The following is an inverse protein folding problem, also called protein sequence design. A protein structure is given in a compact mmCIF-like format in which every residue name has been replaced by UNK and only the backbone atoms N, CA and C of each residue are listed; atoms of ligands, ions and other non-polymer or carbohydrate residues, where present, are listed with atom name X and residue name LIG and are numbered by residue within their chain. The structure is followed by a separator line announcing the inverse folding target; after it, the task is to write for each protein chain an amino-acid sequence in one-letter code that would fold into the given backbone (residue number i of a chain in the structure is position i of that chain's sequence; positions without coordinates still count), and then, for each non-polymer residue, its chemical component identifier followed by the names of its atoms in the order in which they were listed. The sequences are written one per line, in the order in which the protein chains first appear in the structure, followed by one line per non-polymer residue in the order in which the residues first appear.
data_IF_395532273748
#
_entry.id   IF_395532273748
#
_cell.length_a   1.000
_cell.length_b   1.000
_cell.length_c   1.000
_cell.angle_alpha   90.00
_cell.angle_beta   90.00
_cell.angle_gamma   90.00
#
_symmetry.space_group_name_H-M   'P 1'
#
loop_
_entity.id
_entity.type
_entity.pdbx_description
1 polymer ?
#
# COMPACT_ATOMS: atom_id res chain seq x y z
N UNK A 1 14.70 14.96 6.98
CA UNK A 1 14.63 13.91 6.96
C UNK A 1 13.60 14.10 5.43
N UNK A 2 14.08 12.84 4.29
CA UNK A 2 13.53 12.84 2.90
C UNK A 2 11.58 11.99 3.28
N UNK A 3 10.97 12.43 2.82
CA UNK A 3 9.69 12.25 2.96
C UNK A 3 9.57 10.39 3.08
N UNK A 4 9.80 9.79 2.05
CA UNK A 4 10.17 7.95 1.67
C UNK A 4 10.53 7.84 3.21
N UNK A 5 12.16 7.64 3.67
CA UNK A 5 12.78 7.41 4.64
C UNK A 5 11.61 7.36 5.95
N UNK A 6 10.81 9.10 5.69
CA UNK A 6 9.70 9.05 7.23
C UNK A 6 8.72 8.00 6.78
N UNK A 7 8.61 7.81 6.06
CA UNK A 7 7.12 6.79 5.26
C UNK A 7 7.27 5.35 5.43
N UNK A 8 8.82 5.12 5.39
CA UNK A 8 9.01 3.68 5.35
C UNK A 8 9.90 3.59 6.90
N UNK A 9 10.37 4.24 7.00
CA UNK A 9 10.53 3.63 9.08
C UNK A 9 9.22 3.58 9.45
N UNK A 10 7.95 4.44 9.70
CA UNK A 10 6.46 4.15 10.10
C UNK A 10 6.32 2.66 9.53
N UNK A 11 6.37 2.58 8.25
CA UNK A 11 5.89 0.89 7.93
C UNK A 11 6.98 -0.13 8.24
N UNK A 12 8.16 0.03 8.51
CA UNK A 12 8.69 -1.08 9.57
C UNK A 12 8.38 -1.38 10.48
N UNK A 13 8.04 -0.10 11.30
CA UNK A 13 7.73 -0.22 12.90
C UNK A 13 6.47 -1.06 12.83
N UNK A 14 5.46 -0.65 12.08
CA UNK A 14 3.93 -1.02 12.47
C UNK A 14 4.47 -2.33 11.98
N UNK A 15 4.96 -3.15 11.66
CA UNK A 15 5.55 -4.58 11.34
C UNK A 15 6.06 -5.18 12.39
N UNK A 16 7.32 -4.23 13.29
CA UNK A 16 8.60 -4.94 13.78
C UNK A 16 7.78 -4.69 15.47
N UNK A 17 7.22 -3.45 15.55
CA UNK A 17 6.59 -3.53 16.96
C UNK A 17 5.75 -4.71 17.56
N UNK A 18 4.70 -5.10 16.57
CA UNK A 18 3.61 -6.61 17.41
C UNK A 18 4.93 -7.44 17.10
N UNK A 19 5.78 -8.20 16.40
CA UNK A 19 6.88 -8.57 16.59
C UNK A 19 7.78 -8.89 17.82
N UNK A 20 8.27 -7.53 18.41
CA UNK A 20 9.17 -7.40 19.26
C UNK A 20 8.00 -7.90 20.43
N UNK A 21 6.92 -7.01 20.36
CA UNK A 21 5.69 -7.55 21.96
C UNK A 21 5.62 -8.84 21.89
N UNK A 22 5.23 -9.95 21.04
CA UNK A 22 5.25 -11.19 21.47
C UNK A 22 6.51 -11.99 21.26
N UNK A 23 7.80 -11.61 20.79
CA UNK A 23 9.13 -12.31 21.91
C UNK A 23 9.37 -11.71 23.11
N UNK A 24 9.13 -10.61 23.30
CA UNK A 24 10.00 -10.63 24.21
C UNK A 24 8.31 -10.44 26.26
N UNK A 25 7.18 -10.66 25.33
CA UNK A 25 6.22 -10.73 26.36
C UNK A 25 5.04 -11.70 26.22
N UNK A 26 5.18 -12.81 25.59
CA UNK A 26 4.21 -13.65 24.87
C UNK A 26 3.19 -12.77 24.43
N UNK A 27 1.91 -13.86 23.86
CA UNK A 27 0.79 -13.45 23.45
C UNK A 27 0.28 -14.83 23.50
N UNK A 28 -1.12 -14.51 24.09
CA UNK A 28 -2.13 -15.75 24.62
C UNK A 28 -3.94 -15.50 24.38
N UNK A 29 -4.05 -14.42 23.76
CA UNK A 29 -5.57 -13.81 23.35
C UNK A 29 -5.99 -13.99 22.39
N UNK A 30 -7.28 -14.50 21.77
CA UNK A 30 -7.73 -14.30 20.34
C UNK A 30 -7.79 -15.50 19.26
N UNK A 31 -7.52 -16.60 19.87
CA UNK A 31 -7.59 -17.52 19.23
C UNK A 31 -5.97 -18.01 18.02
N UNK A 32 -4.59 -17.14 18.32
CA UNK A 32 -4.00 -16.65 17.84
C UNK A 32 -2.70 -17.53 18.69
N UNK A 33 -2.82 -18.33 19.47
CA UNK A 33 -1.91 -19.22 20.07
C UNK A 33 -1.33 -20.11 19.41
N UNK A 34 -2.25 -21.15 18.50
CA UNK A 34 -1.73 -22.07 17.47
C UNK A 34 -0.94 -21.45 16.72
N UNK A 35 -1.54 -20.19 16.03
CA UNK A 35 -0.19 -19.91 14.83
C UNK A 35 1.22 -19.12 15.28
N UNK A 36 1.22 -19.17 16.45
CA UNK A 36 2.30 -17.83 17.64
C UNK A 36 2.80 -18.90 18.40
N UNK A 37 2.53 -20.58 18.53
CA UNK A 37 3.67 -21.14 18.83
C UNK A 37 5.38 -21.51 18.05
N UNK A 38 5.70 -20.37 17.75
CA UNK A 38 6.38 -20.15 16.60
C UNK A 38 7.63 -20.21 17.34
N UNK A 39 8.76 -20.52 17.08
CA UNK A 39 10.21 -21.02 17.81
C UNK A 39 10.56 -19.57 18.08
N UNK A 40 10.88 -18.71 19.65
CA UNK A 40 11.53 -17.76 19.38
C UNK A 40 12.51 -16.93 18.88
N UNK A 41 13.36 -18.32 18.44
CA UNK A 41 14.40 -18.05 17.42
C UNK A 41 13.97 -17.25 16.46
N UNK A 42 12.20 -17.65 15.24
CA UNK A 42 12.26 -17.46 14.13
C UNK A 42 11.55 -15.88 14.60
N UNK A 43 11.23 -15.76 15.37
CA UNK A 43 10.88 -14.02 15.88
C UNK A 43 11.96 -12.85 16.22
N UNK A 44 13.01 -13.43 16.32
CA UNK A 44 14.31 -12.81 16.68
C UNK A 44 14.73 -12.51 15.04
N UNK A 45 14.50 -13.68 13.93
CA UNK A 45 15.22 -13.41 12.96
C UNK A 45 14.43 -12.33 12.00
N UNK A 46 13.13 -12.69 11.73
CA UNK A 46 11.99 -11.46 11.80
C UNK A 46 12.60 -9.95 11.99
N UNK A 47 12.88 -10.16 12.98
CA UNK A 47 13.45 -8.48 14.35
C UNK A 47 15.18 -8.25 13.08
N UNK A 48 15.80 -8.72 13.42
CA UNK A 48 17.29 -8.94 12.59
C UNK A 48 17.10 -8.54 10.90
N UNK A 49 16.17 -9.81 10.26
CA UNK A 49 15.92 -8.93 9.06
C UNK A 49 15.17 -7.60 8.84
N UNK A 50 13.98 -6.94 9.57
CA UNK A 50 13.09 -5.68 9.85
C UNK A 50 14.86 -4.49 9.98
N UNK A 51 15.60 -4.45 10.88
CA UNK A 51 16.86 -3.88 10.88
C UNK A 51 17.31 -4.12 9.44
N UNK A 52 17.81 -4.96 9.22
CA UNK A 52 18.38 -5.57 7.94
C UNK A 52 17.81 -4.43 6.84
N UNK A 53 16.85 -4.49 6.65
CA UNK A 53 15.78 -3.91 5.61
C UNK A 53 15.86 -2.45 5.52
N UNK A 54 15.59 -2.30 7.07
CA UNK A 54 15.64 -0.54 7.43
C UNK A 54 17.18 0.03 7.15
N UNK A 55 17.86 -0.68 7.34
CA UNK A 55 19.65 -0.20 7.46
C UNK A 55 20.23 -0.23 5.83
N UNK A 56 19.53 -0.80 5.05
CA UNK A 56 19.90 -1.25 3.44
C UNK A 56 18.70 0.00 2.66
N UNK A 57 17.32 -0.38 2.91
CA UNK A 57 16.75 0.97 2.57
C UNK A 57 17.43 2.12 2.82
N UNK A 58 17.74 2.71 4.15
CA UNK A 58 18.18 4.21 4.25
C UNK A 58 19.74 4.38 3.62
N UNK A 59 21.07 3.41 3.64
CA UNK A 59 22.16 3.53 2.81
C UNK A 59 21.31 3.85 1.59
N UNK A 60 21.03 3.32 0.63
CA UNK A 60 20.07 3.54 -0.69
C UNK A 60 19.76 4.70 -0.79
N UNK A 61 18.96 5.22 0.10
CA UNK A 61 18.12 6.56 0.24
C UNK A 61 19.36 7.65 -0.18
N UNK A 62 19.94 7.11 1.08
CA UNK A 62 21.46 8.31 1.41
C UNK A 62 22.13 8.72 0.16
N UNK A 63 22.46 7.89 -0.34
CA UNK A 63 23.42 7.69 -1.24
C UNK A 63 23.01 9.33 -2.52
N UNK A 64 21.96 9.16 -2.67
CA UNK A 64 21.23 9.75 -3.71
C UNK A 64 20.16 10.78 -2.89
N UNK A 65 20.28 10.81 -1.91
CA UNK A 65 19.20 11.71 -1.06
C UNK A 65 20.26 12.69 -0.46
N UNK A 66 21.61 12.95 -0.42
CA UNK A 66 22.66 14.29 0.24
C UNK A 66 22.38 15.41 -0.93
N UNK A 67 21.95 16.21 -0.40
CA UNK A 67 22.09 17.92 -0.88
C UNK A 67 20.44 17.94 -1.47
N UNK A 68 19.73 17.36 -1.51
CA UNK A 68 18.12 17.58 -1.56
C UNK A 68 17.30 18.24 -0.38
N UNK A 69 17.19 19.50 -0.77
CA UNK A 69 16.71 20.52 0.15
C UNK A 69 15.24 20.09 -0.22
N UNK A 70 14.65 19.44 0.37
CA UNK A 70 13.09 19.22 0.70
C UNK A 70 11.70 20.42 1.05
N UNK A 71 12.99 21.45 1.38
CA UNK A 71 11.99 22.44 1.91
C UNK A 71 11.32 23.90 0.53
N UNK A 72 12.31 23.40 -0.34
CA UNK A 72 12.28 24.50 -1.71
C UNK A 72 11.55 23.43 -2.88
N UNK A 73 10.63 22.30 -2.61
CA UNK A 73 9.65 21.82 -3.80
C UNK A 73 8.34 22.55 -3.33
N UNK A 74 8.04 23.03 -4.30
CA UNK A 74 6.91 23.51 -4.44
C UNK A 74 5.57 22.48 -4.71
N UNK A 75 5.86 21.36 -3.73
CA UNK A 75 4.48 20.65 -4.15
C UNK A 75 2.87 20.64 -5.19
N UNK A 76 2.51 21.86 -4.60
CA UNK A 76 1.31 22.39 -5.06
C UNK A 76 1.03 23.10 -6.36
N UNK A 77 0.38 22.89 -7.33
CA UNK A 77 0.21 23.26 -8.51
C UNK A 77 -1.15 23.63 -8.71
N UNK A 78 -1.84 24.26 -8.20
CA UNK A 78 -3.14 25.30 -9.22
C UNK A 78 -3.10 25.37 -10.03
N UNK A 79 -4.19 23.66 -10.42
CA UNK A 79 -4.70 23.68 -12.12
C UNK A 79 -6.20 23.25 -11.90
N UNK A 80 -7.01 24.29 -12.94
CA UNK A 80 -8.21 24.03 -13.23
C UNK A 80 -8.91 22.72 -14.05
N UNK A 81 -9.10 21.52 -13.51
CA UNK A 81 -10.00 20.35 -13.98
C UNK A 81 -10.52 20.48 -15.11
N UNK A 82 -10.49 20.25 -16.51
CA UNK A 82 -11.46 20.41 -17.40
C UNK A 82 -12.80 19.26 -17.34
N UNK A 83 -13.69 19.84 -17.60
CA UNK A 83 -14.69 19.35 -17.51
C UNK A 83 -14.95 17.92 -18.30
N UNK A 84 -14.22 17.42 -19.38
CA UNK A 84 -13.77 16.23 -19.63
C UNK A 84 -13.38 15.33 -18.75
N UNK A 85 -12.38 16.15 -17.71
CA UNK A 85 -11.49 15.08 -16.72
C UNK A 85 -12.69 14.83 -15.91
N UNK A 86 -13.18 16.07 -15.31
CA UNK A 86 -14.46 15.64 -14.27
C UNK A 86 -15.35 14.72 -14.82
N UNK A 87 -16.03 14.79 -16.11
CA UNK A 87 -16.68 13.74 -16.05
C UNK A 87 -16.01 12.80 -15.93
N UNK A 88 -14.93 12.04 -16.36
CA UNK A 88 -14.05 10.71 -16.81
C UNK A 88 -13.70 10.44 -14.75
N UNK A 89 -13.59 11.30 -14.24
CA UNK A 89 -13.58 10.81 -12.88
C UNK A 89 -14.35 10.68 -12.01
N UNK A 90 -15.84 11.46 -12.44
CA UNK A 90 -17.45 10.80 -11.86
C UNK A 90 -17.62 9.44 -12.52
N UNK A 91 -17.48 9.25 -13.67
CA UNK A 91 -17.40 7.94 -14.09
C UNK A 91 -16.28 6.99 -13.17
N UNK A 92 -15.46 7.26 -13.40
CA UNK A 92 -14.78 6.26 -12.31
C UNK A 92 -15.34 5.58 -11.08
N UNK A 93 -15.38 7.30 -10.52
CA UNK A 93 -16.39 7.25 -8.78
C UNK A 93 -17.53 6.40 -8.88
N UNK A 94 -18.71 7.18 -9.76
CA UNK A 94 -19.80 6.46 -9.58
C UNK A 94 -19.48 4.56 -10.21
N UNK A 95 -18.54 4.23 -10.92
CA UNK A 95 -18.18 2.71 -11.41
C UNK A 95 -18.00 2.19 -9.90
N UNK A 96 -16.90 2.67 -9.04
CA UNK A 96 -16.67 2.30 -7.47
C UNK A 96 -17.90 2.03 -7.38
N UNK A 97 -18.33 3.09 -6.62
CA UNK A 97 -20.16 2.75 -5.67
C UNK A 97 -20.94 1.55 -6.76
N UNK A 98 -20.95 1.55 -7.86
CA UNK A 98 -21.84 0.35 -8.58
C UNK A 98 -21.09 -0.77 -8.23
N UNK A 99 -19.74 -0.58 -8.34
CA UNK A 99 -19.03 -2.37 -8.26
C UNK A 99 -19.09 -2.31 -6.59
N UNK A 100 -19.35 -1.70 -5.44
CA UNK A 100 -19.67 -1.79 -4.66
C UNK A 100 -21.09 -2.38 -3.88
N UNK A 101 -22.40 -1.84 -4.55
CA UNK A 101 -23.25 -2.15 -4.49
C UNK A 101 -23.11 -3.91 -5.02
N UNK A 102 -22.53 -3.93 -6.25
CA UNK A 102 -22.58 -5.40 -6.71
C UNK A 102 -22.21 -6.46 -6.01
N UNK A 103 -20.91 -6.26 -4.99
CA UNK A 103 -20.50 -7.17 -4.34
C UNK A 103 -21.67 -7.64 -3.29
N UNK A 104 -22.63 -7.15 -2.76
CA UNK A 104 -23.50 -7.25 -1.55
C UNK A 104 -24.07 -8.78 -2.05
N UNK A 105 -24.73 -9.23 -2.84
CA UNK A 105 -25.04 -10.60 -3.85
C UNK A 105 -23.80 -11.27 -3.71
N UNK A 106 -22.61 -11.22 -3.68
CA UNK A 106 -21.58 -12.13 -4.06
C UNK A 106 -21.11 -12.80 -2.41
N UNK A 107 -22.05 -12.12 -1.47
CA UNK A 107 -21.83 -12.14 0.08
C UNK A 107 -20.54 -11.97 0.72
N UNK A 108 -19.79 -11.33 -0.13
CA UNK A 108 -18.68 -10.19 0.49
C UNK A 108 -18.45 -9.64 1.84
N UNK A 109 -19.86 -9.05 2.10
CA UNK A 109 -20.23 -8.54 3.13
C UNK A 109 -20.59 -9.50 4.13
N UNK A 110 -21.03 -10.55 3.82
CA UNK A 110 -21.06 -11.93 5.10
C UNK A 110 -20.20 -11.70 6.35
N UNK A 111 -20.33 -11.78 7.30
CA UNK A 111 -19.63 -12.01 8.37
C UNK A 111 -19.00 -12.82 8.62
N UNK A 112 -17.27 -13.16 8.37
CA UNK A 112 -16.21 -14.06 8.15
C UNK A 112 -16.45 -14.65 6.89
N UNK A 113 -16.74 -14.64 5.74
CA UNK A 113 -16.37 -14.52 4.65
C UNK A 113 -14.58 -14.50 3.90
N UNK A 114 -13.74 -14.30 4.78
CA UNK A 114 -12.46 -14.92 4.05
C UNK A 114 -12.50 -15.82 3.22
N UNK A 115 -13.94 -16.21 2.50
CA UNK A 115 -14.27 -17.25 1.63
C UNK A 115 -13.36 -16.99 0.31
N UNK A 116 -12.23 -17.24 0.00
CA UNK A 116 -11.43 -17.65 -1.45
C UNK A 116 -12.43 -17.16 -2.79
N UNK A 117 -13.32 -18.00 -2.39
CA UNK A 117 -14.55 -17.93 -3.48
C UNK A 117 -15.35 -16.69 -4.11
N UNK A 118 -15.14 -15.66 -2.96
CA UNK A 118 -15.85 -14.41 -3.36
C UNK A 118 -14.84 -13.34 -3.65
N UNK A 119 -13.38 -13.64 -3.85
CA UNK A 119 -12.39 -13.01 -3.83
C UNK A 119 -11.86 -13.18 -5.40
N UNK A 120 -11.93 -14.55 -5.84
CA UNK A 120 -12.48 -14.77 -7.21
C UNK A 120 -13.02 -13.90 -8.30
N UNK A 121 -13.90 -13.49 -8.17
CA UNK A 121 -15.45 -12.91 -8.47
C UNK A 121 -14.85 -11.75 -9.43
N UNK A 122 -15.24 -11.94 -10.55
CA UNK A 122 -14.63 -10.80 -11.67
C UNK A 122 -15.29 -9.37 -11.11
N UNK A 123 -16.45 -8.99 -9.91
CA UNK A 123 -16.92 -8.07 -10.11
C UNK A 123 -16.11 -7.48 -8.64
N UNK A 124 -15.25 -8.38 -7.73
CA UNK A 124 -14.13 -8.45 -7.13
C UNK A 124 -13.04 -7.73 -7.40
N UNK A 125 -12.11 -7.93 -8.67
CA UNK A 125 -11.00 -7.74 -9.43
C UNK A 125 -11.26 -6.24 -9.89
N UNK A 126 -13.07 -5.86 -10.59
CA UNK A 126 -13.25 -4.46 -10.94
C UNK A 126 -13.12 -3.83 -9.69
N UNK A 127 -13.57 -4.11 -8.72
CA UNK A 127 -13.84 -3.04 -7.03
C UNK A 127 -12.45 -3.05 -6.99
N UNK A 128 -11.75 -3.97 -6.65
CA UNK A 128 -9.85 -3.31 -6.08
C UNK A 128 -9.55 -2.41 -7.03
N UNK A 129 -9.74 -2.82 -8.55
CA UNK A 129 -8.93 -1.61 -9.64
C UNK A 129 -9.43 -0.59 -9.54
N UNK A 130 -10.70 -0.35 -9.34
CA UNK A 130 -11.71 1.20 -9.41
C UNK A 130 -11.32 1.99 -8.21
N UNK A 131 -11.21 1.04 -7.16
CA UNK A 131 -11.00 1.67 -5.64
C UNK A 131 -9.35 2.17 -5.53
N UNK A 132 -8.47 1.51 -6.56
CA UNK A 132 -6.69 1.58 -7.13
C UNK A 132 -6.66 2.90 -7.63
N UNK A 133 -7.91 3.05 -8.89
CA UNK A 133 -7.87 4.53 -9.60
C UNK A 133 -8.62 5.77 -8.56
N UNK A 134 -9.32 5.18 -7.68
CA UNK A 134 -9.44 6.56 -6.97
C UNK A 134 -8.46 6.83 -5.36
N UNK A 135 -7.62 6.11 -5.68
CA UNK A 135 -6.37 6.46 -4.55
C UNK A 135 -5.15 7.53 -5.73
N UNK A 136 -4.97 7.45 -6.90
CA UNK A 136 -4.81 8.20 -8.09
C UNK A 136 -5.24 9.21 -8.31
N UNK A 137 -6.65 9.57 -8.48
CA UNK A 137 -7.38 10.39 -8.88
C UNK A 137 -7.02 11.36 -7.25
N UNK A 138 -7.28 10.82 -6.22
CA UNK A 138 -7.16 11.58 -4.68
C UNK A 138 -5.98 12.43 -4.72
N UNK A 139 -4.66 11.62 -4.79
CA UNK A 139 -3.59 12.25 -4.93
C UNK A 139 -3.51 13.25 -6.08
N UNK A 140 -3.73 12.82 -7.62
CA UNK A 140 -4.08 14.07 -8.56
C UNK A 140 -4.36 15.40 -8.15
N UNK A 141 -6.05 15.22 -7.16
CA UNK A 141 -6.65 16.50 -7.35
C UNK A 141 -6.04 17.16 -5.73
N UNK A 142 -5.31 15.91 -5.07
CA UNK A 142 -4.35 16.99 -3.73
C UNK A 142 -3.18 17.58 -4.77
N UNK A 143 -2.20 17.07 -5.32
CA UNK A 143 -1.30 17.77 -5.96
C UNK A 143 -1.75 19.15 -7.00
N UNK A 144 -3.06 19.23 -7.51
CA UNK A 144 -3.32 20.28 -8.18
C UNK A 144 -4.51 20.97 -7.45
N UNK A 145 -4.80 21.01 -6.37
CA UNK A 145 -5.80 21.93 -5.43
C UNK A 145 -6.92 21.75 -5.78
N UNK A 146 -7.75 20.62 -6.01
CA UNK A 146 -8.81 20.26 -6.33
C UNK A 146 -9.48 19.43 -5.04
N UNK A 147 -9.75 20.32 -4.09
CA UNK A 147 -9.42 20.19 -2.83
C UNK A 147 -11.10 19.41 -2.85
N UNK A 148 -12.44 19.72 -3.68
CA UNK A 148 -13.57 19.54 -3.21
C UNK A 148 -13.81 17.90 -4.05
N UNK A 149 -13.03 17.40 -4.75
CA UNK A 149 -13.06 16.50 -5.58
C UNK A 149 -12.23 15.52 -4.78
N UNK A 150 -11.04 15.68 -4.24
CA UNK A 150 -10.05 14.96 -3.64
C UNK A 150 -10.96 14.23 -2.54
N UNK A 151 -11.60 15.14 -1.47
CA UNK A 151 -12.70 15.04 -0.66
C UNK A 151 -13.79 14.12 -0.80
N UNK A 152 -14.30 14.32 -2.44
CA UNK A 152 -15.39 13.19 -2.73
C UNK A 152 -15.05 12.28 -2.87
N UNK A 153 -13.87 11.87 -3.45
CA UNK A 153 -12.99 10.71 -3.51
C UNK A 153 -13.07 9.97 -2.45
N UNK A 154 -12.45 10.86 -1.35
CA UNK A 154 -11.84 10.07 -0.05
C UNK A 154 -13.14 9.57 0.33
N UNK A 155 -14.43 9.85 0.36
CA UNK A 155 -15.96 9.50 1.28
C UNK A 155 -16.40 8.36 0.11
N UNK A 156 -15.72 8.37 -1.11
CA UNK A 156 -16.24 7.18 -1.94
C UNK A 156 -15.91 6.32 -1.87
N UNK A 157 -14.25 6.42 -1.85
CA UNK A 157 -13.10 5.00 -1.70
C UNK A 157 -13.77 4.36 0.44
N UNK A 158 -13.69 5.61 1.08
CA UNK A 158 -13.68 4.93 2.04
C UNK A 158 -15.37 4.17 2.55
N UNK A 159 -16.37 4.37 1.75
CA UNK A 159 -17.51 3.59 1.88
C UNK A 159 -17.30 2.40 2.58
N UNK A 160 -16.48 1.44 2.26
CA UNK A 160 -16.18 0.27 2.47
C UNK A 160 -15.11 0.22 3.87
N UNK A 161 -14.87 0.42 5.19
CA UNK A 161 -14.35 0.26 6.33
C UNK A 161 -14.84 -1.06 6.88
N UNK A 162 -15.44 -1.84 6.00
CA UNK A 162 -16.08 -2.66 6.87
C UNK A 162 -15.52 -4.34 6.14
N UNK A 163 -14.26 -4.29 5.12
CA UNK A 163 -13.71 -5.54 4.53
C UNK A 163 -12.97 -5.29 3.35
N UNK A 164 -12.61 -5.96 3.07
CA UNK A 164 -10.53 -6.01 2.24
C UNK A 164 -10.57 -4.84 1.48
N UNK A 165 -10.88 -4.42 0.90
CA UNK A 165 -11.09 -2.77 0.61
C UNK A 165 -10.83 -1.43 1.95
N UNK A 166 -10.95 -2.09 2.95
CA UNK A 166 -10.12 -1.05 3.83
C UNK A 166 -8.99 -0.52 4.11
N UNK A 167 -7.95 -1.59 2.87
CA UNK A 167 -6.33 -1.12 3.04
C UNK A 167 -6.11 0.07 2.19
N UNK A 168 -7.36 0.80 1.00
CA UNK A 168 -7.27 1.60 0.37
C UNK A 168 -7.89 3.39 1.01
N UNK A 169 -8.42 2.58 2.20
CA UNK A 169 -8.62 4.07 2.90
C UNK A 169 -7.55 4.35 3.78
N UNK A 170 -6.99 2.94 4.10
CA UNK A 170 -5.88 3.25 5.38
C UNK A 170 -4.25 4.35 4.17
N UNK A 171 -4.14 4.05 2.69
CA UNK A 171 -3.39 4.33 2.16
C UNK A 171 -3.95 5.99 1.86
N UNK A 172 -4.98 6.51 1.67
CA UNK A 172 -5.67 7.79 1.60
C UNK A 172 -5.14 8.86 2.88
N UNK A 173 -5.31 7.86 3.94
CA UNK A 173 -5.40 8.42 5.11
C UNK A 173 -4.10 8.66 5.50
N UNK A 174 -2.40 7.64 4.64
CA UNK A 174 -1.45 7.99 4.40
C UNK A 174 -0.75 9.12 3.96
N UNK A 175 -2.15 9.36 2.95
CA UNK A 175 -1.83 10.50 1.88
C UNK A 175 -1.75 11.89 2.51
N UNK A 176 -3.46 11.91 3.42
CA UNK A 176 -3.67 13.39 3.87
C UNK A 176 -2.19 13.10 5.14
N UNK A 177 -1.69 12.25 5.34
CA UNK A 177 -0.60 12.61 6.98
C UNK A 177 0.48 12.82 6.26
N UNK A 178 0.60 12.95 4.74
CA UNK A 178 1.81 13.38 3.91
C UNK A 178 2.18 14.57 3.39
N UNK A 179 0.58 14.67 3.02
CA UNK A 179 0.19 15.85 2.62
C UNK A 179 0.29 17.40 3.71
N UNK A 180 0.02 16.70 5.09
CA UNK A 180 -0.20 17.27 6.45
C UNK A 180 1.12 17.99 6.76
N UNK A 181 2.07 16.89 6.51
CA UNK A 181 3.40 17.10 7.05
C UNK A 181 4.68 17.83 6.32
N UNK A 182 4.65 17.09 5.11
CA UNK A 182 5.53 17.75 3.80
C UNK A 182 5.00 18.69 2.90
N UNK A 183 3.50 18.82 2.53
CA UNK A 183 3.04 19.51 1.55
C UNK A 183 2.71 20.96 2.81
N UNK A 184 1.54 20.81 3.56
CA UNK A 184 1.20 22.48 4.03
C UNK A 184 1.89 22.13 5.44
N UNK A 185 3.55 23.15 5.21
CA UNK A 185 3.87 23.45 6.14
C UNK A 185 3.14 24.60 7.30
N UNK A 186 2.16 24.64 7.37
CA UNK A 186 1.60 25.96 8.03
C UNK A 186 1.08 25.35 9.30
N UNK A 187 1.19 23.70 10.07
CA UNK A 187 0.73 23.13 11.32
C UNK A 187 1.65 23.58 11.90
N UNK A 188 2.06 23.78 13.25
CA UNK A 188 3.03 24.07 14.15
C UNK A 188 2.83 22.17 14.56
N UNK A 189 4.20 22.01 14.73
CA UNK A 189 4.63 20.79 15.09
C UNK A 189 3.90 20.08 16.24
N UNK A 190 3.60 20.50 17.49
CA UNK A 190 2.51 20.31 17.98
C UNK A 190 1.25 20.40 17.68
N UNK A 191 0.54 21.00 17.18
CA UNK A 191 -0.80 20.63 16.29
C UNK A 191 -0.80 19.53 15.53
N UNK A 192 0.26 19.46 14.74
CA UNK A 192 0.68 17.75 13.92
C UNK A 192 0.09 16.52 14.71
N UNK A 193 0.90 17.31 15.59
CA UNK A 193 1.41 15.87 16.82
C UNK A 193 0.02 15.20 17.28
N UNK A 194 -0.94 16.27 18.30
CA UNK A 194 -2.30 16.18 18.28
C UNK A 194 -3.34 15.76 17.31
N UNK A 195 -3.21 16.42 16.22
CA UNK A 195 -3.99 15.74 15.05
C UNK A 195 -3.61 14.56 14.75
N UNK A 196 -2.01 14.08 14.19
CA UNK A 196 -1.97 12.15 14.30
C UNK A 196 -2.52 11.56 15.26
N UNK A 197 -2.10 11.61 16.43
CA UNK A 197 -2.60 11.07 17.70
C UNK A 197 -4.03 10.72 17.96
N UNK A 198 -4.62 12.20 17.94
CA UNK A 198 -6.49 11.87 17.84
C UNK A 198 -6.75 10.92 16.34
N UNK A 199 -6.37 10.93 15.42
CA UNK A 199 -6.15 10.39 13.75
C UNK A 199 -5.80 8.92 14.42
N UNK A 200 -4.77 8.41 14.85
CA UNK A 200 -4.09 7.02 14.88
C UNK A 200 -5.62 6.40 16.10
N UNK A 201 -5.60 7.17 17.28
CA UNK A 201 -6.48 6.73 18.37
C UNK A 201 -7.88 6.60 17.74
N UNK A 202 -8.38 7.62 16.61
CA UNK A 202 -9.76 7.03 16.15
C UNK A 202 -9.72 5.70 15.53
N UNK A 203 -8.69 5.59 14.32
CA UNK A 203 -8.53 4.31 13.60
C UNK A 203 -8.55 3.15 14.49
N UNK A 204 -7.46 2.90 15.50
CA UNK A 204 -7.10 1.85 16.61
C UNK A 204 -8.61 1.57 16.64
N UNK A 205 -9.27 2.18 17.99
CA UNK A 205 -10.90 2.43 18.13
C UNK A 205 -11.49 2.16 17.37
N UNK A 206 -11.96 2.44 16.10
CA UNK A 206 -12.82 2.20 14.92
C UNK A 206 -11.91 -0.04 14.65
N UNK A 207 -10.96 0.51 14.51
CA UNK A 207 -10.50 -1.50 14.58
C UNK A 207 -10.85 -2.28 15.47
N UNK A 208 -10.73 -1.81 16.56
CA UNK A 208 -11.32 -2.65 17.80
C UNK A 208 -12.68 -3.32 18.10
N UNK A 209 -13.46 -1.68 17.68
CA UNK A 209 -15.10 -2.07 17.69
C UNK A 209 -15.05 -3.23 16.54
N UNK A 210 -14.77 -3.12 15.62
CA UNK A 210 -14.93 -3.90 14.24
C UNK A 210 -14.33 -5.29 15.03
N UNK A 211 -13.59 -5.63 15.04
CA UNK A 211 -12.43 -7.05 16.25
C UNK A 211 -13.89 -7.50 17.03
N UNK A 212 -14.08 -6.27 17.76
CA UNK A 212 -14.69 -7.29 19.26
C UNK A 212 -16.23 -7.64 18.23
N UNK A 213 -17.26 -6.73 17.58
CA UNK A 213 -18.17 -7.30 17.20
C UNK A 213 -17.82 -8.54 16.12
N UNK A 214 -17.13 -8.78 15.75
CA UNK A 214 -16.87 -9.91 14.37
C UNK A 214 -16.49 -10.98 15.44
N UNK A 215 -15.76 -10.77 16.39
CA UNK A 215 -15.11 -12.18 17.24
C UNK A 215 -15.24 -12.82 17.70
N UNK A 216 -16.75 -12.53 18.05
CA UNK A 216 -17.44 -13.53 19.78
C UNK A 216 -17.08 -13.04 20.91
N UNK A 217 -15.54 -12.49 21.41
CA UNK A 217 -14.90 -12.16 22.22
C UNK A 217 -15.80 -11.88 23.55
N UNK A 218 -16.18 -12.80 24.50
CA UNK A 218 -16.27 -11.95 25.93
C UNK A 218 -15.35 -11.39 26.48
N UNK A 219 -15.86 -10.14 26.60
CA UNK A 219 -15.04 -9.33 27.15
C UNK A 219 -15.27 -9.11 29.06
N UNK A 220 -14.54 -10.11 29.54
CA UNK A 220 -14.68 -10.27 31.04
C UNK A 220 -13.37 -9.05 31.25
N UNK A 221 -12.83 -8.77 30.77
CA UNK A 221 -12.07 -7.69 31.61
C UNK A 221 -11.14 -7.25 30.55
N UNK A 222 -11.13 -5.65 30.26
CA UNK A 222 -9.85 -5.11 29.35
C UNK A 222 -8.52 -5.02 30.11
N UNK A 223 -7.69 -5.71 29.04
CA UNK A 223 -6.08 -5.74 29.14
C UNK A 223 -5.60 -5.21 28.15
N UNK A 224 -4.11 -5.19 28.00
CA UNK A 224 -3.66 -4.40 27.45
C UNK A 224 -3.71 -5.21 25.86
N UNK A 225 -3.26 -6.81 26.32
CA UNK A 225 -3.18 -7.74 25.16
C UNK A 225 -4.51 -7.42 24.10
N UNK A 226 -5.91 -7.29 25.13
CA UNK A 226 -7.01 -7.27 23.96
C UNK A 226 -6.85 -6.06 23.34
N UNK A 227 -6.33 -4.87 23.60
CA UNK A 227 -6.07 -3.52 22.53
C UNK A 227 -5.04 -3.94 21.52
N UNK A 228 -3.91 -4.44 22.37
CA UNK A 228 -3.15 -4.69 21.04
C UNK A 228 -3.58 -6.06 19.49
N UNK A 229 -4.67 -7.15 20.62
CA UNK A 229 -4.57 -8.22 19.35
C UNK A 229 -5.17 -7.58 18.13
N UNK A 230 -6.00 -6.32 17.95
CA UNK A 230 -6.46 -6.44 16.45
C UNK A 230 -5.07 -5.34 15.46
N UNK A 231 -3.93 -5.61 16.80
CA UNK A 231 -2.68 -4.84 15.74
C UNK A 231 -1.92 -6.44 15.39
N UNK A 232 -1.53 -6.98 16.47
CA UNK A 232 -1.12 -8.13 16.59
C UNK A 232 -1.50 -8.83 15.46
N UNK A 233 -2.63 -9.19 15.43
CA UNK A 233 -3.44 -9.86 14.43
C UNK A 233 -2.88 -9.44 12.97
N UNK A 234 -3.50 -8.17 12.73
CA UNK A 234 -3.22 -7.76 11.17
C UNK A 234 -2.13 -7.98 10.72
N UNK A 235 -1.08 -7.35 11.76
CA UNK A 235 0.75 -7.63 11.69
C UNK A 235 1.33 -8.94 11.40
N UNK A 236 0.71 -9.71 12.00
CA UNK A 236 1.62 -10.87 12.40
C UNK A 236 1.15 -12.26 11.41
N UNK A 237 -0.39 -11.96 11.49
CA UNK A 237 -1.28 -12.62 9.80
C UNK A 237 -0.84 -12.72 8.93
N UNK A 238 -0.62 -11.59 8.35
CA UNK A 238 0.00 -10.86 7.39
C UNK A 238 1.60 -11.21 7.04
N UNK A 239 2.19 -11.92 7.47
CA UNK A 239 3.76 -11.63 7.97
C UNK A 239 3.50 -13.85 8.44
N UNK A 240 2.66 -14.68 8.47
CA UNK A 240 2.86 -15.89 8.27
C UNK A 240 3.41 -16.59 7.51
N UNK A 241 3.16 -16.00 5.99
CA UNK A 241 4.37 -16.22 5.04
C UNK A 241 5.41 -16.02 5.14
N UNK A 242 6.14 -15.29 5.19
CA UNK A 242 7.29 -14.59 5.96
C UNK A 242 8.03 -15.57 6.80
N UNK A 243 7.52 -15.65 7.81
CA UNK A 243 7.95 -16.34 9.10
C UNK A 243 8.18 -17.94 8.24
N UNK A 244 7.70 -18.54 7.48
CA UNK A 244 7.75 -19.74 6.59
C UNK A 244 8.90 -20.22 6.04
N UNK A 245 9.07 -18.60 5.37
CA UNK A 245 9.88 -18.52 4.15
C UNK A 245 11.55 -18.35 4.70
N UNK A 246 11.67 -17.88 6.15
CA UNK A 246 12.60 -17.78 6.42
C UNK A 246 13.28 -19.17 6.99
N UNK A 247 12.31 -20.38 7.44
CA UNK A 247 12.93 -21.74 7.34
C UNK A 247 12.87 -22.22 6.70
N UNK A 248 12.94 -21.56 5.13
CA UNK A 248 13.07 -22.22 3.97
C UNK A 248 14.38 -22.01 3.54
N UNK A 249 14.63 -20.38 3.72
CA UNK A 249 15.96 -20.08 3.57
C UNK A 249 16.80 -20.13 4.32
N UNK A 250 16.85 -20.78 5.75
CA UNK A 250 17.60 -21.62 6.41
C UNK A 250 18.03 -23.11 5.78
N UNK A 251 16.82 -23.77 5.31
CA UNK A 251 17.06 -24.60 5.02
C UNK A 251 18.34 -24.58 3.66
N UNK A 252 18.53 -23.40 3.05
CA UNK A 252 19.04 -23.64 1.50
C UNK A 252 17.89 -23.68 0.75
N UNK A 253 16.96 -23.51 0.69
CA UNK A 253 15.53 -24.27 -0.21
C UNK A 253 15.46 -23.32 -1.42
N UNK A 254 16.13 -22.10 -1.08
CA UNK A 254 14.94 -21.08 -1.89
C UNK A 254 16.13 -20.07 -2.56
N UNK A 255 16.45 -20.18 -4.07
CA UNK A 255 17.49 -19.76 -4.77
C UNK A 255 17.37 -18.45 -5.39
N UNK A 256 18.93 -17.41 -5.43
CA UNK A 256 18.77 -16.41 -5.86
C UNK A 256 18.21 -16.60 -7.22
N UNK A 257 17.04 -15.88 -7.37
CA UNK A 257 16.01 -15.89 -8.65
C UNK A 257 15.57 -14.38 -9.07
N UNK A 258 16.09 -12.82 -9.03
CA UNK A 258 14.83 -11.98 -9.37
C UNK A 258 14.67 -11.49 -10.63
N UNK A 259 15.28 -12.31 -11.73
CA UNK A 259 14.95 -12.44 -13.08
C UNK A 259 13.13 -13.00 -12.92
N UNK A 260 12.98 -13.45 -11.89
CA UNK A 260 11.45 -14.49 -11.65
C UNK A 260 10.68 -13.57 -11.28
N UNK A 261 10.63 -12.38 -10.74
CA UNK A 261 10.38 -11.08 -10.28
C UNK A 261 9.48 -10.72 -11.77
N UNK A 262 10.48 -10.51 -12.26
CA UNK A 262 9.81 -9.45 -13.79
C UNK A 262 8.98 -10.32 -15.07
N UNK A 263 9.27 -11.93 -14.32
CA UNK A 263 8.68 -12.93 -15.29
C UNK A 263 7.21 -13.01 -14.65
N UNK A 264 7.34 -12.93 -13.31
CA UNK A 264 6.28 -13.09 -12.21
C UNK A 264 5.15 -11.97 -12.79
N UNK A 265 5.60 -10.63 -13.28
CA UNK A 265 4.97 -9.48 -12.60
C UNK A 265 4.60 -9.22 -14.42
N UNK A 266 5.23 -9.52 -15.75
CA UNK A 266 4.83 -9.71 -16.68
C UNK A 266 3.66 -10.43 -16.75
N UNK A 267 3.71 -12.05 -16.67
CA UNK A 267 2.50 -12.89 -16.75
C UNK A 267 1.42 -12.13 -15.81
N UNK A 268 1.55 -11.45 -14.56
CA UNK A 268 0.49 -10.84 -13.87
C UNK A 268 -0.36 -10.18 -14.72
N UNK A 269 0.40 -9.00 -15.45
CA UNK A 269 0.03 -7.73 -16.41
C UNK A 269 -1.05 -8.22 -17.08
N UNK A 270 -0.56 -9.73 -17.95
CA UNK A 270 -1.62 -10.16 -19.04
C UNK A 270 -2.91 -10.34 -18.80
N UNK A 271 -3.68 -9.35 -19.58
CA UNK A 271 -5.88 -9.86 -19.41
C UNK A 271 -5.24 -11.15 -19.04
N UNK A 272 -6.31 -11.55 -18.15
CA UNK A 272 -6.80 -12.77 -17.93
C UNK A 272 -7.90 -13.61 -19.07
N UNK A 273 -8.19 -12.57 -19.65
CA UNK A 273 -9.24 -13.13 -21.22
C UNK A 273 -8.44 -13.82 -21.98
N UNK A 274 -7.18 -13.54 -22.23
CA UNK A 274 -6.13 -14.10 -23.06
C UNK A 274 -5.27 -15.46 -22.88
N UNK A 275 -5.28 -15.11 -21.46
CA UNK A 275 -4.40 -16.17 -21.09
C UNK A 275 -5.32 -17.11 -19.56
N UNK A 276 -6.02 -17.54 -19.52
CA UNK A 276 -6.66 -18.19 -18.52
C UNK A 276 -6.25 -19.45 -17.31
N UNK A 277 -4.60 -19.84 -17.16
CA UNK A 277 -3.82 -20.21 -16.74
C UNK A 277 -2.61 -19.70 -16.85
N UNK A 278 -2.34 -18.05 -16.75
CA UNK A 278 -0.99 -17.45 -16.95
C UNK A 278 -0.79 -17.45 -15.02
N UNK A 279 -1.83 -17.88 -14.36
CA UNK A 279 -1.57 -17.76 -12.74
C UNK A 279 -0.57 -19.31 -12.76
N UNK A 280 -0.65 -20.60 -13.60
CA UNK A 280 0.30 -21.79 -12.93
C UNK A 280 1.55 -21.57 -13.52
N UNK A 281 1.81 -20.69 -14.72
CA UNK A 281 2.94 -20.24 -15.20
C UNK A 281 3.78 -19.49 -14.12
N UNK A 282 3.68 -19.20 -12.81
CA UNK A 282 4.21 -17.87 -12.27
C UNK A 282 5.00 -19.03 -11.34
N UNK A 283 6.30 -18.45 -11.02
CA UNK A 283 7.05 -18.88 -10.27
C UNK A 283 7.09 -19.16 -8.76
N UNK A 284 6.20 -17.88 -8.26
CA UNK A 284 5.70 -17.15 -7.19
C UNK A 284 4.38 -18.58 -6.55
N UNK A 285 4.30 -19.27 -7.13
CA UNK A 285 3.08 -20.33 -7.15
C UNK A 285 4.07 -21.43 -6.59
N UNK A 286 5.07 -21.55 -7.06
CA UNK A 286 5.73 -22.89 -5.94
C UNK A 286 5.69 -22.66 -4.84
N UNK A 287 5.35 -21.83 -3.86
CA UNK A 287 5.21 -21.41 -2.87
C UNK A 287 4.11 -21.26 -2.06
N UNK A 288 3.36 -20.95 -2.89
CA UNK A 288 1.47 -20.97 -2.70
C UNK A 288 0.95 -21.50 -1.24
N UNK A 289 1.45 -22.63 -0.58
CA UNK A 289 1.47 -23.81 0.14
C UNK A 289 1.47 -22.62 1.69
N UNK A 290 2.62 -22.03 1.58
CA UNK A 290 3.36 -20.73 2.72
C UNK A 290 2.14 -20.15 3.16
N UNK A 291 0.56 -19.88 2.88
CA UNK A 291 0.11 -18.91 3.61
C UNK A 291 -1.61 -19.20 3.79
N UNK A 292 -2.21 -19.94 5.09
CA UNK A 292 -3.72 -20.82 5.18
C UNK A 292 -4.63 -19.88 4.53
N UNK A 293 -4.65 -18.61 3.62
CA UNK A 293 -5.08 -18.01 2.84
C UNK A 293 -4.59 -17.79 1.52
N UNK A 294 -3.70 -18.67 1.08
CA UNK A 294 -2.45 -18.21 -0.11
C UNK A 294 -2.21 -17.15 -0.15
N UNK A 295 -2.37 -16.06 0.04
CA UNK A 295 -1.89 -15.08 0.65
C UNK A 295 -0.24 -14.47 1.12
N UNK A 296 0.85 -14.52 -0.12
CA UNK A 296 1.97 -14.21 0.40
C UNK A 296 2.35 -12.35 0.89
N UNK A 297 2.97 -12.80 1.72
CA UNK A 297 3.69 -10.97 1.96
C UNK A 297 4.99 -10.29 1.17
N UNK A 298 4.96 -9.03 1.26
CA UNK A 298 5.83 -8.10 0.97
C UNK A 298 7.62 -8.68 1.01
N UNK A 299 7.55 -9.17 2.58
CA UNK A 299 8.91 -9.65 2.88
C UNK A 299 9.28 -11.17 2.31
N UNK A 300 8.06 -11.74 2.59
CA UNK A 300 8.21 -13.25 1.74
C UNK A 300 8.75 -13.26 0.46
N UNK A 301 7.91 -12.38 -0.20
CA UNK A 301 8.38 -12.11 -1.48
C UNK A 301 10.23 -11.55 -2.12
N UNK A 302 10.59 -10.76 -0.95
CA UNK A 302 11.95 -10.16 -0.92
C UNK A 302 12.85 -11.83 -0.92
N UNK A 303 12.51 -12.52 0.44
CA UNK A 303 13.17 -13.97 0.07
C UNK A 303 13.07 -15.11 -1.20
N UNK A 304 11.63 -14.71 -1.38
CA UNK A 304 11.25 -15.60 -2.69
C UNK A 304 12.00 -15.75 -3.94
N UNK A 305 12.43 -13.96 -4.46
CA UNK A 305 12.99 -13.63 -5.48
C UNK A 305 14.83 -13.19 -5.41
N UNK A 306 15.13 -12.85 -3.70
CA UNK A 306 16.18 -12.48 -3.54
C UNK A 306 17.25 -13.23 -2.82
N UNK A 307 16.10 -14.17 -2.19
CA UNK A 307 16.93 -15.54 -0.69
C UNK A 307 18.02 -14.44 0.35
N UNK A 308 19.38 -14.54 0.40
CA UNK A 308 20.01 -13.95 1.52
C UNK A 308 20.32 -12.96 0.97
N UNK A 309 20.10 -12.47 0.04
CA UNK A 309 20.42 -11.08 -0.97
C UNK A 309 19.53 -10.27 -1.10
N UNK A 310 18.46 -10.61 -0.30
CA UNK A 310 17.11 -9.21 -0.15
C UNK A 310 17.72 -8.09 0.02
N UNK A 311 18.72 -7.77 1.16
CA UNK A 311 18.73 -6.69 1.05
C UNK A 311 19.49 -5.69 -0.51
N UNK A 312 19.60 -5.96 -1.02
CA UNK A 312 19.79 -6.15 -2.55
C UNK A 312 18.66 -4.93 -3.05
N UNK A 313 17.74 -5.29 -2.77
CA UNK A 313 16.16 -4.94 -3.40
C UNK A 313 16.13 -3.69 -2.89
N UNK A 314 16.19 -3.93 -0.99
CA UNK A 314 15.68 -2.73 -0.26
C UNK A 314 16.34 -1.41 -0.54
N UNK A 315 18.19 -1.73 -0.87
CA UNK A 315 18.93 -0.96 -0.92
C UNK A 315 18.65 -0.32 -2.68
N UNK A 316 18.15 -1.25 -3.39
CA UNK A 316 17.23 -0.21 -4.77
C UNK A 316 16.30 0.29 -4.57
N UNK A 317 15.41 0.05 -3.94
CA UNK A 317 14.19 0.85 -3.50
C UNK A 317 14.11 2.04 -2.80
N UNK A 318 15.32 1.86 -2.31
CA UNK A 318 16.11 3.54 -1.60
C UNK A 318 16.07 4.43 -2.56
N UNK A 319 17.63 3.89 -2.90
CA UNK A 319 18.21 4.43 -4.33
C UNK A 319 16.85 5.37 -5.21
N UNK A 320 15.74 4.17 -5.95
CA UNK A 320 14.56 4.81 -6.92
C UNK A 320 13.73 5.51 -5.74
N UNK A 321 13.53 5.66 -4.56
CA UNK A 321 12.72 6.21 -3.73
C UNK A 321 13.52 7.97 -3.50
N UNK A 322 14.41 7.69 -3.58
CA UNK A 322 15.88 9.63 -3.66
C UNK A 322 15.85 9.73 -5.23
N UNK A 323 15.53 9.50 -6.84
CA UNK A 323 15.19 9.28 -7.67
C UNK A 323 14.16 10.28 -7.73
N UNK A 324 13.06 9.30 -7.75
CA UNK A 324 11.84 9.71 -7.56
C UNK A 324 11.15 10.93 -7.19
N UNK A 325 12.09 11.55 -5.74
CA UNK A 325 12.07 13.19 -4.98
C UNK A 325 12.83 13.70 -6.04
N UNK A 326 14.18 13.61 -6.21
CA UNK A 326 14.67 14.59 -7.74
C UNK A 326 13.98 14.85 -9.05
N UNK A 327 13.39 13.75 -9.31
CA UNK A 327 12.41 13.98 -10.56
C UNK A 327 11.04 15.00 -10.33
N UNK A 328 10.34 15.17 -8.56
CA UNK A 328 9.48 15.93 -8.59
C UNK A 328 9.99 17.16 -8.59
N UNK A 329 11.18 18.03 -9.07
CA UNK A 329 12.10 18.96 -9.32
C UNK A 329 12.59 19.74 -10.33
N UNK A 330 12.12 18.64 -11.53
CA UNK A 330 12.09 18.78 -12.70
C UNK A 330 10.81 19.76 -13.31
N UNK A 331 11.72 20.67 -14.09
CA UNK A 331 10.31 21.17 -15.33
C UNK A 331 9.08 20.77 -15.99
N UNK A 332 9.58 19.94 -16.49
CA UNK A 332 8.63 18.95 -17.45
C UNK A 332 8.42 18.33 -16.80
N UNK A 333 6.94 17.99 -16.96
CA UNK A 333 6.10 16.67 -16.12
C UNK A 333 6.08 16.87 -15.07
N UNK A 334 5.86 18.27 -14.04
CA UNK A 334 5.73 18.45 -13.14
C UNK A 334 4.46 18.16 -12.38
N UNK A 335 3.57 17.97 -13.09
CA UNK A 335 2.22 17.40 -12.21
C UNK A 335 2.33 15.43 -12.28
N UNK A 336 3.04 14.91 -13.09
CA UNK A 336 2.76 13.70 -13.32
C UNK A 336 4.25 12.99 -12.35
N UNK A 337 5.27 13.80 -12.31
CA UNK A 337 6.39 13.46 -10.98
C UNK A 337 6.00 13.39 -9.91
N UNK A 338 5.45 14.16 -9.19
CA UNK A 338 4.85 14.64 -8.09
C UNK A 338 3.71 13.69 -7.55
N UNK A 339 2.55 13.23 -8.45
CA UNK A 339 1.89 12.50 -8.37
C UNK A 339 1.86 11.21 -8.02
N UNK A 340 2.94 10.81 -9.06
CA UNK A 340 3.77 9.18 -9.14
C UNK A 340 4.85 9.18 -7.68
N UNK A 341 5.56 10.16 -7.28
CA UNK A 341 6.08 10.36 -6.09
C UNK A 341 5.00 10.32 -4.82
N UNK A 342 4.14 10.95 -4.52
CA UNK A 342 3.25 10.73 -3.28
C UNK A 342 2.66 9.35 -3.74
N UNK A 343 2.26 9.08 -4.80
CA UNK A 343 1.77 7.65 -4.89
C UNK A 343 2.73 6.46 -4.28
N UNK A 344 3.93 6.29 -4.73
CA UNK A 344 4.81 5.76 -5.00
C UNK A 344 5.09 5.57 -3.29
N UNK A 345 5.25 6.41 -2.54
CA UNK A 345 5.65 7.22 -0.82
C UNK A 345 5.01 6.67 -0.46
N UNK A 346 3.62 6.47 -0.49
CA UNK A 346 2.39 6.15 0.36
C UNK A 346 1.44 5.15 0.17
N UNK A 347 1.21 4.60 -1.52
CA UNK A 347 0.73 3.23 -1.79
C UNK A 347 2.09 2.34 -2.03
N UNK A 348 2.81 2.70 -3.05
CA UNK A 348 3.69 1.42 -3.49
C UNK A 348 4.79 0.41 -2.30
N UNK A 349 5.48 1.97 -1.27
CA UNK A 349 6.02 1.17 -0.38
C UNK A 349 5.40 0.24 0.51
N UNK A 350 4.58 0.90 0.79
CA UNK A 350 3.87 0.53 2.16
C UNK A 350 2.92 -0.82 1.49
N UNK A 351 2.48 -0.97 0.21
CA UNK A 351 2.07 -2.48 -0.05
C UNK A 351 3.82 -3.29 -0.30
N UNK A 352 5.04 -2.80 -1.15
CA UNK A 352 5.92 -4.04 -0.67
C UNK A 352 6.38 -4.77 0.23
N UNK A 353 6.32 -4.24 1.85
CA UNK A 353 5.80 -5.07 2.66
C UNK A 353 5.20 -5.60 3.12
N UNK A 354 3.77 -5.90 2.60
CA UNK A 354 2.89 -6.56 2.90
C UNK A 354 1.88 -7.24 1.96
N UNK A 355 2.12 -6.82 0.66
CA UNK A 355 1.59 -7.82 -0.83
C UNK A 355 2.65 -8.14 -1.54
N UNK A 356 2.47 -9.23 -1.88
CA UNK A 356 3.75 -9.71 -3.14
C UNK A 356 3.72 -8.98 -4.34
N UNK A 357 5.23 -8.33 -4.39
CA UNK A 357 5.66 -7.42 -5.75
C UNK A 357 4.93 -7.45 -7.09
N UNK A 358 4.32 -8.44 -7.54
CA UNK A 358 4.06 -8.53 -8.86
C UNK A 358 3.02 -7.99 -8.30
N UNK A 359 2.16 -7.91 -7.61
CA UNK A 359 0.80 -7.00 -7.46
C UNK A 359 0.91 -5.35 -7.73
N UNK A 360 2.15 -5.60 -6.55
CA UNK A 360 2.13 -3.94 -6.23
C UNK A 360 2.83 -3.02 -7.67
N UNK A 361 3.50 -3.93 -8.49
CA UNK A 361 4.51 -3.69 -9.53
C UNK A 361 2.98 -3.41 -10.80
N UNK A 362 2.02 -4.25 -10.81
CA UNK A 362 0.98 -4.04 -11.98
C UNK A 362 0.20 -3.22 -11.73
N UNK A 363 -0.33 -3.15 -10.76
CA UNK A 363 -1.08 -1.96 -9.57
C UNK A 363 -0.29 -0.54 -9.98
N UNK A 364 1.05 0.02 -10.24
CA UNK A 364 1.61 0.96 -10.55
C UNK A 364 1.54 1.28 -11.76
N UNK A 365 2.05 -0.06 -12.62
CA UNK A 365 1.75 0.33 -13.80
C UNK A 365 0.56 0.70 -14.60
N UNK A 366 -0.89 0.15 -13.85
CA UNK A 366 -1.82 0.56 -14.43
C UNK A 366 -2.02 1.99 -14.23
N UNK A 367 -1.70 2.60 -13.16
CA UNK A 367 -2.35 3.96 -12.64
C UNK A 367 -1.05 4.91 -13.48
N UNK A 368 0.27 4.67 -13.45
CA UNK A 368 0.57 5.22 -14.70
C UNK A 368 0.42 5.21 -15.62
N UNK A 369 -0.46 4.63 -16.42
CA UNK A 369 -1.11 4.43 -17.63
C UNK A 369 -2.25 5.29 -17.51
N UNK A 370 -3.12 4.99 -16.64
CA UNK A 370 -3.98 5.87 -16.25
C UNK A 370 -3.65 7.51 -16.48
N UNK A 371 -2.65 7.81 -15.47
CA UNK A 371 -2.41 9.55 -14.89
C UNK A 371 -2.10 9.91 -16.76
N UNK A 372 -1.19 8.95 -17.48
CA UNK A 372 -0.78 9.60 -18.07
C UNK A 372 -1.87 9.37 -19.65
N UNK A 373 -3.06 9.29 -19.66
CA UNK A 373 -4.31 9.23 -20.14
C UNK A 373 -4.70 10.45 -20.05
N UNK A 374 -4.99 10.78 -18.52
CA UNK A 374 -5.65 11.90 -18.33
C UNK A 374 -4.92 13.12 -18.76
N UNK A 375 -3.21 12.61 -18.73
CA UNK A 375 -2.83 14.00 -18.90
C UNK A 375 -2.66 14.33 -20.61
N UNK A 376 -2.79 13.87 -21.23
CA UNK A 376 -3.11 13.27 -22.63
C UNK A 376 -4.00 14.21 -23.28
N UNK A 377 -4.90 13.48 -22.30
CA UNK A 377 -6.47 14.48 -22.62
C UNK A 377 -6.64 15.86 -22.10
N UNK A 378 -5.72 16.30 -21.07
CA UNK A 378 -5.32 17.79 -20.82
C UNK A 378 -4.90 18.52 -21.79
N UNK A 379 -3.57 17.88 -22.09
CA UNK A 379 -2.98 18.25 -23.43
C UNK A 379 -3.41 18.76 -24.48
N UNK A 380 -4.61 17.81 -24.56
CA UNK A 380 -4.89 18.32 -26.01
C UNK A 380 -5.81 19.18 -26.03
N UNK A 381 -6.99 19.24 -24.94
CA UNK A 381 -7.66 19.98 -24.73
C UNK A 381 -6.60 21.69 -24.54
N UNK A 382 -5.73 21.81 -24.01
CA UNK A 382 -5.04 23.01 -23.98
C UNK A 382 -4.54 23.37 -25.43
N UNK A 383 -4.28 22.34 -26.34
CA UNK A 383 -3.80 22.71 -27.91
C UNK A 383 -5.09 23.32 -28.46
N UNK A 384 -6.32 23.04 -28.31
CA UNK A 384 -7.54 23.49 -29.05
C UNK A 384 -7.96 24.42 -28.17
N UNK A 385 -7.55 25.13 -27.70
CA UNK A 385 -7.95 26.27 -26.94
C UNK A 385 -6.81 27.33 -27.46
N UNK A 386 -5.32 26.90 -27.44
CA UNK A 386 -4.30 27.68 -28.08
C UNK A 386 -4.70 27.74 -29.63
N UNK A 387 -5.10 26.91 -30.33
CA UNK A 387 -5.58 27.16 -31.96
C UNK A 387 -6.72 28.15 -31.64
N UNK A 388 -7.78 27.76 -31.46
CA UNK A 388 -9.02 28.66 -31.24
C UNK A 388 -8.56 30.58 -30.93
N UNK A 389 -7.64 30.80 -29.92
CA UNK A 389 -7.07 32.17 -29.58
C UNK A 389 -6.46 32.69 -30.94
N UNK A 390 -5.65 31.84 -31.96
CA UNK A 390 -4.75 32.35 -32.96
C UNK A 390 -5.76 32.45 -34.38
N UNK A 391 -7.12 31.95 -34.44
CA UNK A 391 -8.19 32.22 -35.41
C UNK A 391 -8.83 33.45 -34.56
#
# INVERSE_FOLDING_TARGET
MLPHTFMFLIFNIVYMLPVAYVHFFGFSRGGVEEIFNGDPSMLADMMVFYVAVLFFYLAGSALLGFGIKNKNIQWIIPFELPIIVKILFSLVLFSIVLSKILLYPEGVYSSYAFDSGAMASRVWNISMGLSELGIIIFTFCLVTKNIKFAVVTFLIVSLNLLHGTRIFTLILLLMIIFYIIFINKKISKLKLFIILSLFFSAIIISFLIIFIIRSNVSIDNINIDLILSPIVYESLFNQISFMRMLDWLHQGAVPFAPQMLFSDSAIFTLPTFLFDEKSSLMYINKFGELSPLGGLSGYASAVIYFSYYYFLWYFILGITSSLLLRFTSSVNFVILSRVIYIYFVCDSLFRFNRDPWFIVIKMFVNNIVFILFVLMIIALKMRMEKRRTIQ
#
